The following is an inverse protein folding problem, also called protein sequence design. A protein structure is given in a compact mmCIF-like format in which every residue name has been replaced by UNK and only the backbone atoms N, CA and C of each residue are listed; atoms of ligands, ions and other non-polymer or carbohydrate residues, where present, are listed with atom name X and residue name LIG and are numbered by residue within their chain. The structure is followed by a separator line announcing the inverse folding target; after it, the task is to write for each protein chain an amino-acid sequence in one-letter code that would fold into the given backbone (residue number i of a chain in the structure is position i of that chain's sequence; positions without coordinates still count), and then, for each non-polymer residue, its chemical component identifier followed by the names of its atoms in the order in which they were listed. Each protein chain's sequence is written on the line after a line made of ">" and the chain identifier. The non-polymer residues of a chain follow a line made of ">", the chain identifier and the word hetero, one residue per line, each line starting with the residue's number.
data_IF_620583310507
#
_entry.id   IF_620583310507
#
_cell.length_a   1.000
_cell.length_b   1.000
_cell.length_c   1.000
_cell.angle_alpha   90.00
_cell.angle_beta   90.00
_cell.angle_gamma   90.00
#
_symmetry.space_group_name_H-M   'P 1'
#
loop_
_entity.id
_entity.type
_entity.pdbx_description
1 polymer ?
#
# COMPACT_ATOMS: atom_id res chain seq x y z
N UNK A 1 5.01 36.10 43.47
CA UNK A 1 5.25 34.62 43.13
C UNK A 1 5.57 34.86 41.54
N UNK A 2 6.90 34.04 41.56
CA UNK A 2 7.49 34.40 40.06
C UNK A 2 6.81 33.50 39.03
N UNK A 3 7.17 33.82 37.83
CA UNK A 3 6.54 33.31 36.95
C UNK A 3 7.35 31.72 36.62
N UNK A 4 8.49 31.74 36.70
CA UNK A 4 9.51 30.31 36.43
C UNK A 4 9.23 29.61 37.24
N UNK A 5 8.73 29.70 38.98
CA UNK A 5 8.17 28.43 39.56
C UNK A 5 6.47 28.27 39.09
N UNK A 6 5.79 28.44 38.23
CA UNK A 6 4.73 28.43 37.84
C UNK A 6 5.06 27.18 36.10
N UNK A 7 5.85 27.79 35.52
CA UNK A 7 5.74 26.69 34.53
C UNK A 7 6.72 25.59 34.83
N UNK A 8 7.70 25.32 35.69
CA UNK A 8 8.37 24.49 36.65
C UNK A 8 7.10 23.27 37.18
N UNK A 9 6.34 23.87 38.04
CA UNK A 9 5.39 23.29 38.32
C UNK A 9 4.50 22.54 37.49
N UNK A 10 4.17 22.91 36.46
CA UNK A 10 2.80 22.54 35.11
C UNK A 10 3.92 21.45 34.48
N UNK A 11 5.17 21.75 34.02
CA UNK A 11 5.90 20.87 33.66
C UNK A 11 6.06 19.40 34.36
N UNK A 12 5.98 19.34 35.68
CA UNK A 12 6.20 18.44 36.94
C UNK A 12 5.12 17.57 36.42
N UNK A 13 3.75 18.51 36.66
CA UNK A 13 2.40 17.62 36.34
C UNK A 13 1.98 16.99 35.29
N UNK A 14 2.60 17.51 33.92
CA UNK A 14 2.19 17.02 32.68
C UNK A 14 3.26 15.52 32.59
N UNK A 15 4.39 15.56 33.73
CA UNK A 15 5.23 14.57 33.43
C UNK A 15 4.93 13.33 34.61
N UNK A 16 4.63 13.91 35.72
CA UNK A 16 3.78 13.11 36.33
C UNK A 16 2.50 11.78 35.54
N UNK A 17 1.64 13.17 35.19
CA UNK A 17 0.47 12.43 34.26
C UNK A 17 0.83 11.37 33.23
N UNK A 18 2.11 11.76 32.59
CA UNK A 18 2.55 10.65 31.29
C UNK A 18 2.70 9.35 31.92
N UNK A 19 3.95 9.92 33.45
CA UNK A 19 4.46 8.56 33.77
C UNK A 19 3.52 7.69 34.84
N UNK A 20 2.18 8.30 35.33
CA UNK A 20 1.46 7.60 35.71
C UNK A 20 0.57 6.46 34.91
N UNK A 21 -0.38 7.33 33.40
CA UNK A 21 -0.46 6.71 32.37
C UNK A 21 0.05 5.92 31.85
N UNK A 22 1.31 5.61 31.48
CA UNK A 22 2.35 4.17 31.19
C UNK A 22 2.69 3.73 32.24
N UNK A 23 2.45 3.65 33.44
CA UNK A 23 2.29 2.56 34.29
C UNK A 23 0.88 1.89 34.80
N UNK A 24 0.02 2.60 34.49
CA UNK A 24 -1.27 2.18 34.65
C UNK A 24 -1.26 1.23 33.58
N UNK A 25 -0.69 1.74 31.99
CA UNK A 25 -1.19 0.98 30.74
C UNK A 25 -0.27 -0.28 31.08
N UNK A 26 0.83 -0.20 31.54
CA UNK A 26 1.86 -1.46 31.94
C UNK A 26 1.53 -2.70 32.63
N UNK A 27 0.63 -2.16 33.63
CA UNK A 27 -0.03 -2.79 34.99
C UNK A 27 -1.36 -3.93 34.62
N UNK A 28 -1.98 -2.81 33.53
CA UNK A 28 -3.50 -3.33 33.21
C UNK A 28 -3.29 -4.67 32.62
N UNK A 29 -2.62 -4.78 31.66
CA UNK A 29 -2.22 -6.00 30.69
C UNK A 29 -1.56 -7.43 31.77
N UNK A 30 -1.44 -7.01 33.27
CA UNK A 30 -1.36 -8.39 33.89
C UNK A 30 -2.74 -8.93 35.15
N UNK A 31 -3.61 -8.90 34.77
CA UNK A 31 -4.61 -9.05 35.61
C UNK A 31 -5.15 -10.25 34.76
N UNK A 32 -5.14 -10.95 34.93
CA UNK A 32 -5.89 -12.39 34.52
C UNK A 32 -7.71 -12.59 34.88
N UNK A 33 -8.29 -12.32 33.11
CA UNK A 33 -9.60 -12.99 33.09
C UNK A 33 -9.35 -13.99 32.47
N UNK A 34 -10.11 -15.08 32.58
CA UNK A 34 -10.01 -16.54 31.32
C UNK A 34 -10.05 -15.63 30.37
N UNK A 35 -9.07 -16.15 29.33
CA UNK A 35 -9.11 -15.78 28.17
C UNK A 35 -10.77 -16.34 26.90
N UNK A 36 -11.21 -15.06 26.82
CA UNK A 36 -12.28 -15.17 25.64
C UNK A 36 -11.64 -15.79 24.12
N UNK A 37 -12.12 -17.32 24.02
CA UNK A 37 -11.64 -17.89 22.82
C UNK A 37 -10.98 -16.79 21.82
N UNK A 38 -10.43 -16.85 21.77
CA UNK A 38 -9.21 -15.46 20.64
C UNK A 38 -10.02 -16.13 19.37
N UNK A 39 -10.86 -15.55 18.69
CA UNK A 39 -10.87 -15.42 17.48
C UNK A 39 -9.60 -15.23 17.09
N UNK A 40 -9.16 -16.44 16.76
CA UNK A 40 -7.75 -16.07 15.67
C UNK A 40 -8.07 -14.50 14.91
N UNK A 41 -6.85 -13.39 14.88
CA UNK A 41 -7.07 -12.49 14.86
C UNK A 41 -6.62 -12.75 13.13
N UNK A 42 -7.19 -13.08 12.28
CA UNK A 42 -6.55 -13.96 11.10
C UNK A 42 -5.50 -13.02 10.56
N UNK A 43 -4.41 -13.52 10.65
CA UNK A 43 -3.18 -12.77 10.44
C UNK A 43 -3.57 -12.26 9.03
N UNK A 44 -3.63 -10.88 8.39
CA UNK A 44 -3.38 -10.45 7.04
C UNK A 44 -3.05 -11.36 6.05
N UNK A 45 -4.04 -12.54 5.58
CA UNK A 45 -3.71 -13.12 4.68
C UNK A 45 -2.48 -12.56 3.88
N UNK A 46 -1.19 -13.45 3.37
CA UNK A 46 -0.47 -12.92 2.72
C UNK A 46 -1.25 -12.33 1.03
N UNK A 47 -0.88 -11.05 0.79
CA UNK A 47 -1.78 -10.88 -0.68
C UNK A 47 -0.80 -11.55 -1.19
N UNK A 48 -2.19 -12.09 -2.18
CA UNK A 48 -1.95 -13.06 -3.60
C UNK A 48 -1.38 -12.31 -4.42
N UNK A 49 0.03 -13.30 -4.72
CA UNK A 49 0.91 -12.50 -5.87
C UNK A 49 -0.06 -11.68 -7.13
N UNK A 50 0.40 -10.64 -7.02
CA UNK A 50 -0.23 -9.84 -8.45
C UNK A 50 -0.42 -10.84 -10.01
N UNK A 51 -1.27 -11.04 -10.42
CA UNK A 51 -1.38 -11.60 -11.75
C UNK A 51 -0.31 -10.87 -12.52
N UNK A 52 0.41 -11.87 -13.60
CA UNK A 52 1.46 -11.05 -14.16
C UNK A 52 0.73 -10.68 -15.19
N UNK A 53 1.65 -8.70 -15.43
CA UNK A 53 1.41 -8.16 -16.59
C UNK A 53 1.85 -8.67 -17.79
N UNK A 54 1.02 -8.40 -18.78
CA UNK A 54 1.02 -8.93 -20.40
C UNK A 54 2.89 -9.01 -21.00
N UNK A 55 3.50 -7.42 -20.19
CA UNK A 55 5.32 -7.67 -20.45
C UNK A 55 5.91 -8.88 -19.53
N UNK A 56 5.90 -9.36 -18.29
CA UNK A 56 5.95 -10.31 -17.57
C UNK A 56 5.44 -11.69 -18.58
N UNK A 57 4.82 -11.71 -19.07
CA UNK A 57 4.05 -12.93 -20.04
C UNK A 57 5.49 -13.11 -21.53
N UNK A 58 5.52 -11.34 -22.00
CA UNK A 58 6.16 -11.69 -23.14
C UNK A 58 7.77 -11.74 -23.13
N UNK A 59 8.17 -11.64 -22.14
CA UNK A 59 9.47 -11.92 -21.70
C UNK A 59 9.65 -14.08 -21.58
N UNK A 60 8.44 -14.14 -20.94
CA UNK A 60 8.31 -15.97 -20.94
C UNK A 60 7.90 -16.02 -22.27
N UNK A 61 8.48 -15.24 -23.57
CA UNK A 61 7.66 -16.41 -24.45
C UNK A 61 8.33 -17.28 -25.26
N UNK A 62 9.52 -17.85 -24.95
CA UNK A 62 10.11 -18.45 -25.57
C UNK A 62 9.83 -19.81 -24.31
N UNK A 63 9.67 -19.99 -23.68
CA UNK A 63 9.10 -20.59 -22.68
C UNK A 63 7.63 -21.62 -22.79
N UNK A 64 7.14 -20.22 -22.95
CA UNK A 64 5.83 -20.59 -23.19
C UNK A 64 5.41 -21.11 -24.25
N UNK A 65 6.36 -21.11 -25.12
CA UNK A 65 5.89 -21.53 -26.52
C UNK A 65 4.67 -20.59 -27.35
N UNK A 66 4.96 -19.44 -27.06
CA UNK A 66 3.61 -18.33 -27.51
C UNK A 66 4.00 -17.76 -29.16
N UNK A 67 2.47 -18.34 -30.17
CA UNK A 67 2.36 -18.05 -30.88
C UNK A 67 2.58 -16.89 -31.24
N UNK A 68 2.76 -16.53 -32.51
CA UNK A 68 2.86 -14.78 -33.18
C UNK A 68 1.99 -14.16 -33.23
N UNK A 69 1.17 -14.80 -33.13
CA UNK A 69 -0.46 -13.78 -32.46
C UNK A 69 -0.84 -13.56 -31.28
N UNK A 70 -0.24 -14.65 -30.20
CA UNK A 70 -0.28 -14.37 -29.22
C UNK A 70 0.85 -13.10 -28.68
N UNK A 71 1.58 -13.20 -28.97
CA UNK A 71 3.08 -12.14 -28.58
C UNK A 71 2.68 -11.01 -29.51
N UNK A 72 1.51 -10.31 -30.81
CA UNK A 72 1.55 -9.44 -31.27
C UNK A 72 0.43 -9.12 -30.26
N UNK A 73 -1.04 -9.58 -30.20
CA UNK A 73 -2.10 -9.35 -28.97
C UNK A 73 -1.49 -8.54 -27.56
N UNK A 74 -0.17 -9.59 -27.07
CA UNK A 74 0.30 -8.99 -25.48
C UNK A 74 0.92 -8.00 -25.89
N UNK A 75 1.62 -7.45 -26.82
CA UNK A 75 2.31 -6.30 -27.17
C UNK A 75 1.13 -5.22 -27.32
N UNK A 76 0.53 -5.34 -28.05
CA UNK A 76 -0.50 -4.31 -28.03
C UNK A 76 -1.04 -3.99 -26.89
N UNK A 77 -1.51 -5.11 -26.23
CA UNK A 77 -1.89 -5.13 -24.59
C UNK A 77 -0.85 -4.19 -23.52
N UNK A 78 0.30 -4.27 -24.05
CA UNK A 78 0.95 -4.04 -23.21
C UNK A 78 1.09 -2.36 -23.15
N UNK A 79 1.00 -2.17 -24.62
CA UNK A 79 1.49 -1.04 -25.17
C UNK A 79 0.52 0.16 -24.68
N UNK A 80 -0.92 -0.33 -25.05
CA UNK A 80 -2.35 0.43 -24.05
C UNK A 80 -2.05 0.07 -22.99
N UNK A 81 -1.89 -0.83 -22.11
CA UNK A 81 -1.58 -0.49 -20.68
C UNK A 81 -0.32 0.25 -19.65
N UNK A 82 0.37 0.75 -20.87
CA UNK A 82 1.48 1.99 -20.51
C UNK A 82 1.34 2.70 -20.53
N UNK A 83 0.19 3.31 -21.89
CA UNK A 83 -0.55 4.13 -22.13
C UNK A 83 -1.46 5.24 -20.90
N UNK A 84 -2.15 4.10 -20.61
CA UNK A 84 -3.02 3.69 -18.93
C UNK A 84 -2.62 4.07 -17.68
N UNK A 85 -1.55 3.42 -17.66
CA UNK A 85 -0.24 3.67 -16.28
C UNK A 85 0.32 4.97 -16.50
N UNK A 86 0.93 5.44 -17.37
CA UNK A 86 1.12 6.47 -17.20
C UNK A 86 0.33 8.05 -16.69
N UNK A 87 -0.92 7.71 -17.24
CA UNK A 87 -2.04 8.87 -17.08
C UNK A 87 -2.27 8.60 -15.42
N UNK A 88 -2.18 7.33 -15.32
CA UNK A 88 -2.67 7.30 -13.18
C UNK A 88 -1.17 7.58 -12.78
N UNK A 89 -0.34 6.90 -12.80
CA UNK A 89 1.28 7.14 -12.11
C UNK A 89 1.02 8.90 -12.43
N UNK A 90 0.64 10.19 -13.19
CA UNK A 90 0.62 11.10 -12.95
C UNK A 90 -0.29 11.65 -12.19
N UNK A 91 -1.50 11.06 -12.16
CA UNK A 91 -2.25 12.18 -11.19
C UNK A 91 -2.11 11.33 -9.75
N UNK A 92 -1.74 9.79 -9.35
CA UNK A 92 -1.45 10.05 -8.18
C UNK A 92 0.11 10.49 -7.51
N UNK A 93 1.56 10.90 -8.51
CA UNK A 93 1.94 11.84 -8.03
C UNK A 93 1.72 13.35 -7.87
N UNK A 94 0.79 13.59 -8.70
CA UNK A 94 -0.44 14.88 -8.38
C UNK A 94 -0.68 15.01 -7.46
N UNK A 95 -1.60 13.86 -6.67
CA UNK A 95 -2.30 13.73 -5.97
C UNK A 95 -0.87 13.95 -4.55
N UNK A 96 0.12 12.90 -4.21
CA UNK A 96 0.81 13.35 -3.49
C UNK A 96 1.46 14.28 -3.53
N UNK A 97 2.12 14.77 -4.36
CA UNK A 97 2.72 16.09 -4.20
C UNK A 97 1.23 17.38 -3.55
N UNK A 98 0.37 17.45 -3.75
CA UNK A 98 -0.72 18.14 -3.05
C UNK A 98 -0.70 17.74 -1.97
N UNK A 99 -0.66 16.76 -1.06
CA UNK A 99 -1.34 16.05 0.37
C UNK A 99 -0.26 16.56 0.65
N UNK A 100 1.05 16.50 0.05
CA UNK A 100 2.93 16.86 0.77
C UNK A 100 3.07 18.14 1.18
N UNK A 101 2.42 18.90 -0.27
CA UNK A 101 2.47 20.40 0.19
C UNK A 101 1.73 20.62 1.26
N UNK A 102 0.35 20.17 1.44
CA UNK A 102 -1.09 20.63 2.21
C UNK A 102 -0.14 20.26 3.89
N UNK A 103 0.39 19.53 3.49
CA UNK A 103 1.29 18.33 4.79
C UNK A 103 2.04 19.87 5.72
N UNK A 104 3.22 20.18 5.31
CA UNK A 104 4.05 21.14 5.18
C UNK A 104 3.20 22.43 5.59
N UNK A 105 2.33 23.14 5.26
CA UNK A 105 1.53 24.04 5.10
C UNK A 105 0.43 24.38 6.41
N UNK A 106 -0.24 22.95 6.82
CA UNK A 106 -0.52 23.13 8.50
C UNK A 106 0.22 23.03 9.33
N UNK A 107 1.90 22.43 8.71
CA UNK A 107 2.60 22.19 9.99
C UNK A 107 3.14 23.81 10.44
N UNK A 108 3.28 24.44 9.49
CA UNK A 108 3.74 25.82 9.32
C UNK A 108 2.71 26.70 10.15
N UNK A 109 1.85 26.62 9.92
CA UNK A 109 0.57 27.70 10.02
C UNK A 109 -0.01 26.83 11.35
N UNK A 110 0.65 26.14 12.10
CA UNK A 110 0.21 25.89 13.49
C UNK A 110 -1.40 25.63 13.39
N UNK A 111 -2.31 25.41 12.16
CA UNK A 111 -3.81 24.92 12.04
C UNK A 111 -4.49 23.85 11.03
N UNK A 112 -4.11 22.73 11.73
CA UNK A 112 -3.84 21.15 10.86
C UNK A 112 -5.65 21.07 11.24
N UNK A 113 -6.34 20.95 9.87
CA UNK A 113 -7.59 20.49 9.53
C UNK A 113 -7.71 19.18 9.11
N UNK A 114 -7.81 18.63 10.52
CA UNK A 114 -8.33 17.28 10.64
C UNK A 114 -8.76 16.48 9.53
N UNK A 115 -10.40 17.29 8.97
CA UNK A 115 -10.93 16.94 8.08
C UNK A 115 -11.00 16.93 6.30
N UNK A 116 -10.02 17.54 6.29
CA UNK A 116 -8.80 17.75 5.22
C UNK A 116 -7.91 17.46 4.95
N UNK A 117 -7.09 16.64 5.94
CA UNK A 117 -6.30 15.44 5.77
C UNK A 117 -7.33 14.05 5.83
N UNK A 118 -7.81 14.13 6.46
CA UNK A 118 -9.07 12.58 5.95
C UNK A 118 -9.26 12.40 4.31
N UNK A 119 -10.12 13.86 4.00
CA UNK A 119 -10.54 14.31 2.54
C UNK A 119 -9.65 13.37 1.90
N UNK A 120 -8.10 14.55 1.52
CA UNK A 120 -6.91 14.09 0.65
C UNK A 120 -6.50 12.93 0.83
N UNK A 121 -6.37 11.90 1.80
CA UNK A 121 -6.02 10.62 2.23
C UNK A 121 -7.16 10.16 1.48
N UNK A 122 -8.16 9.87 1.69
CA UNK A 122 -9.16 9.03 0.65
C UNK A 122 -8.85 9.16 -0.54
N UNK A 123 -8.86 10.50 -0.86
CA UNK A 123 -8.86 11.06 -2.41
C UNK A 123 -7.46 9.97 -3.16
N UNK A 124 -6.07 9.82 -2.28
CA UNK A 124 -5.17 8.89 -2.21
C UNK A 124 -5.00 7.95 -2.81
N UNK A 125 -6.43 6.93 -1.51
CA UNK A 125 -6.40 5.32 -1.36
C UNK A 125 -7.62 5.29 -2.39
N UNK A 126 -8.30 5.91 -2.65
CA UNK A 126 -9.23 5.70 -4.02
C UNK A 126 -8.32 5.72 -4.98
N UNK A 127 -7.71 6.88 -5.42
CA UNK A 127 -6.69 6.17 -6.84
C UNK A 127 -5.37 5.26 -6.59
N UNK A 128 -5.50 5.10 -5.54
CA UNK A 128 -4.40 4.01 -5.52
C UNK A 128 -5.38 2.47 -5.72
N UNK A 129 -6.34 1.82 -5.08
CA UNK A 129 -7.34 1.33 -5.21
C UNK A 129 -7.58 1.28 -6.78
N UNK A 130 -8.02 2.19 -6.92
CA UNK A 130 -8.44 1.96 -8.96
C UNK A 130 -7.17 2.02 -9.89
N UNK A 131 -5.61 2.18 -9.11
CA UNK A 131 -4.70 1.34 -10.05
C UNK A 131 -4.29 -0.16 -9.58
N UNK A 132 -4.88 -0.58 -8.60
CA UNK A 132 -4.55 -2.05 -8.71
C UNK A 132 -6.06 -2.78 -8.91
N UNK A 133 -6.84 -2.20 -9.09
CA UNK A 133 -8.07 -3.05 -10.22
C UNK A 133 -7.96 -2.93 -11.37
N UNK A 134 -7.42 -1.44 -11.64
CA UNK A 134 -6.99 -1.83 -13.32
C UNK A 134 -5.89 -2.27 -13.51
N UNK A 135 -4.48 -2.76 -12.91
CA UNK A 135 -3.52 -3.74 -12.80
C UNK A 135 -4.28 -5.26 -12.85
N UNK A 136 -4.92 -5.60 -12.06
CA UNK A 136 -5.53 -7.09 -11.93
C UNK A 136 -6.95 -7.39 -13.47
N UNK A 137 -7.43 -6.04 -14.21
CA UNK A 137 -8.50 -6.14 -15.63
C UNK A 137 -7.01 -6.73 -16.54
N UNK A 138 -6.13 -5.63 -16.33
CA UNK A 138 -5.00 -6.07 -17.35
C UNK A 138 -4.71 -7.65 -17.46
N UNK A 139 -4.25 -7.99 -16.13
CA UNK A 139 -3.55 -9.07 -15.73
C UNK A 139 -4.29 -10.17 -16.54
N UNK A 140 -5.68 -10.09 -15.96
CA UNK A 140 -6.72 -11.28 -16.40
C UNK A 140 -7.14 -10.92 -17.60
N UNK A 141 -6.60 -10.32 -18.41
CA UNK A 141 -6.99 -9.94 -20.08
C UNK A 141 -5.68 -10.18 -20.91
N UNK A 142 -4.38 -10.52 -20.18
CA UNK A 142 -3.41 -11.42 -20.21
C UNK A 142 -3.16 -12.39 -20.73
N UNK A 143 -3.58 -12.71 -19.36
CA UNK A 143 -4.05 -14.18 -18.76
C UNK A 143 -4.60 -15.04 -20.14
N UNK A 144 -6.39 -14.43 -20.31
CA UNK A 144 -7.16 -14.72 -21.25
C UNK A 144 -6.43 -15.23 -22.39
N UNK A 145 -5.48 -14.75 -23.23
CA UNK A 145 -4.63 -14.69 -24.02
C UNK A 145 -4.02 -16.50 -24.13
N UNK A 146 -3.69 -16.76 -23.26
CA UNK A 146 -3.07 -17.89 -22.80
C UNK A 146 -4.18 -18.86 -23.05
N UNK A 147 -3.14 -20.32 -23.39
CA UNK A 147 -3.95 -21.65 -23.12
C UNK A 147 -3.97 -22.39 -21.92
N UNK A 148 -4.98 -23.33 -20.99
CA UNK A 148 -4.99 -23.49 -20.18
C UNK A 148 -3.53 -24.34 -19.82
N UNK A 149 -2.40 -24.88 -21.20
CA UNK A 149 -1.32 -25.19 -20.25
C UNK A 149 -0.30 -24.26 -20.36
N UNK A 150 -0.45 -23.01 -20.95
CA UNK A 150 0.34 -22.29 -20.49
C UNK A 150 0.02 -21.67 -19.17
N UNK A 151 -0.83 -21.05 -18.85
CA UNK A 151 -1.55 -20.56 -17.49
C UNK A 151 -0.92 -21.54 -16.72
N UNK A 152 -0.67 -22.39 -16.71
CA UNK A 152 -0.75 -23.85 -15.77
C UNK A 152 1.32 -23.34 -15.44
N UNK A 153 1.77 -23.48 -16.69
CA UNK A 153 3.54 -23.42 -16.77
C UNK A 153 3.34 -21.77 -16.41
N UNK A 154 3.03 -20.85 -16.19
CA UNK A 154 3.12 -19.96 -16.28
C UNK A 154 2.93 -19.87 -14.29
N UNK A 155 1.94 -20.31 -13.76
CA UNK A 155 1.72 -20.88 -12.52
C UNK A 155 2.75 -21.55 -11.38
N UNK A 156 3.35 -22.00 -11.99
CA UNK A 156 4.39 -23.33 -12.06
C UNK A 156 5.98 -22.66 -11.70
N UNK A 157 5.73 -21.33 -12.54
CA UNK A 157 7.22 -20.79 -13.00
C UNK A 157 7.18 -20.08 -11.82
N UNK A 158 8.20 -20.12 -10.34
CA UNK A 158 8.67 -19.27 -9.64
C UNK A 158 8.67 -18.01 -9.38
N UNK A 159 7.83 -16.76 -8.85
CA UNK A 159 7.91 -15.64 -9.37
C UNK A 159 9.16 -15.06 -8.98
N UNK A 160 10.37 -14.62 -10.26
CA UNK A 160 11.57 -13.82 -9.77
C UNK A 160 11.21 -12.65 -10.33
N UNK A 161 11.09 -12.41 -9.28
CA UNK A 161 11.54 -10.73 -9.25
C UNK A 161 10.94 -10.04 -7.82
N UNK A 162 11.74 -10.28 -6.62
CA UNK A 162 12.28 -9.10 -5.99
C UNK A 162 13.99 -9.04 -6.14
N UNK A 163 14.20 -7.96 -7.18
CA UNK A 163 15.84 -7.32 -6.90
C UNK A 163 15.35 -6.28 -5.36
N UNK A 164 15.87 -7.31 -4.35
CA UNK A 164 16.29 -6.87 -2.75
C UNK A 164 17.66 -6.46 -3.18
N UNK A 165 17.29 -4.80 -2.88
CA UNK A 165 18.56 -4.23 -2.62
C UNK A 165 19.72 -4.54 -2.07
N UNK A 166 20.84 -5.15 -2.66
CA UNK A 166 22.05 -5.06 -2.08
C UNK A 166 23.03 -3.35 -1.79
N UNK A 167 22.95 -2.78 -0.72
CA UNK A 167 23.76 -2.46 0.27
C UNK A 167 24.34 -1.09 -0.29
#
# INVERSE_FOLDING_TARGET
>A
MSPRVRYLSTSLALLAVGLGYALIQGRVGRLALPPPARAEAARPAPLAPAPPAARQILDRGTVLSLTSDQMDRLETLDQQWRRELAKLETALTAAEQELSRFMRDAQAGGKTNLQEIQRRSAEFRDRSAALRERRQIHAEMAARLLTETQRRVLAQAPSSQTPGGDR
#
